data_IF_388914129426
#
_entry.id   IF_388914129426
#
_cell.length_a   1.000
_cell.length_b   1.000
_cell.length_c   1.000
_cell.angle_alpha   90.00
_cell.angle_beta   90.00
_cell.angle_gamma   90.00
#
_symmetry.space_group_name_H-M   'P 1'
#
loop_
_entity.id
_entity.type
_entity.pdbx_description
1 polymer ?
#
# COMPACT_ATOMS: atom_id res chain seq x y z
N UNK A 1 -17.40 28.48 -46.25
CA UNK A 1 -18.72 28.23 -45.17
C UNK A 1 -18.16 28.70 -43.90
N UNK A 2 -19.15 30.28 -43.50
CA UNK A 2 -18.67 30.87 -42.20
C UNK A 2 -19.98 30.53 -41.04
N UNK A 3 -19.82 30.76 -39.81
CA UNK A 3 -20.95 30.97 -38.73
C UNK A 3 -20.92 29.76 -37.83
N UNK A 4 -20.97 29.75 -36.75
CA UNK A 4 -21.14 30.81 -35.83
C UNK A 4 -20.39 30.35 -34.02
N UNK A 5 -20.20 31.35 -33.34
CA UNK A 5 -19.80 31.73 -31.90
C UNK A 5 -20.95 30.88 -30.95
N UNK A 6 -20.77 30.79 -30.13
CA UNK A 6 -21.87 31.13 -29.12
C UNK A 6 -21.25 31.03 -27.65
N UNK A 7 -21.29 32.34 -26.59
CA UNK A 7 -20.16 32.21 -24.96
C UNK A 7 -21.86 32.76 -24.57
N UNK A 8 -22.22 32.31 -23.81
CA UNK A 8 -23.39 32.51 -22.67
C UNK A 8 -22.86 32.34 -21.02
N UNK A 9 -22.44 33.10 -21.06
CA UNK A 9 -22.47 33.61 -19.07
C UNK A 9 -24.00 33.85 -19.25
N UNK A 10 -24.69 33.02 -17.70
CA UNK A 10 -25.40 33.69 -16.94
C UNK A 10 -25.42 33.18 -15.53
N UNK A 11 -25.66 34.54 -14.63
CA UNK A 11 -24.98 35.20 -14.14
C UNK A 11 -26.07 34.73 -12.48
N UNK A 12 -25.75 34.76 -10.91
CA UNK A 12 -26.40 35.20 -9.92
C UNK A 12 -27.21 34.07 -9.25
N UNK A 13 -26.68 34.20 -7.82
CA UNK A 13 -27.76 33.64 -6.46
C UNK A 13 -27.71 32.32 -6.12
N UNK A 14 -26.92 32.67 -4.99
CA UNK A 14 -26.89 32.54 -3.59
C UNK A 14 -28.24 32.51 -3.32
N UNK A 15 -28.08 31.59 -1.99
CA UNK A 15 -29.40 30.95 -1.19
C UNK A 15 -29.92 29.92 -1.57
N UNK A 16 -30.39 28.79 -0.61
CA UNK A 16 -30.75 28.84 0.67
C UNK A 16 -30.36 27.84 1.45
N UNK A 17 -30.38 28.17 2.97
CA UNK A 17 -29.46 27.39 3.84
C UNK A 17 -30.92 27.06 4.54
N UNK A 18 -31.09 25.37 4.64
CA UNK A 18 -32.44 24.97 5.37
C UNK A 18 -31.42 24.04 6.72
N UNK A 19 -31.26 24.72 8.09
CA UNK A 19 -31.17 24.32 9.08
C UNK A 19 -32.18 23.33 9.38
N UNK A 20 -33.11 22.29 9.29
CA UNK A 20 -33.52 21.76 10.06
C UNK A 20 -32.98 20.78 11.81
N UNK A 21 -32.93 21.56 12.68
CA UNK A 21 -32.57 21.16 14.25
C UNK A 21 -34.03 20.36 14.36
N UNK A 22 -34.03 19.12 14.61
CA UNK A 22 -34.76 18.34 15.74
C UNK A 22 -34.54 17.32 16.01
N UNK A 23 -34.09 16.79 17.14
CA UNK A 23 -33.50 15.41 17.94
C UNK A 23 -32.76 14.20 17.52
N UNK A 24 -31.67 14.60 17.90
CA UNK A 24 -30.47 13.63 17.85
C UNK A 24 -31.02 12.13 17.85
N UNK A 25 -30.75 11.18 17.09
CA UNK A 25 -29.92 9.96 17.35
C UNK A 25 -28.71 9.85 15.62
N UNK A 26 -27.88 10.14 16.06
CA UNK A 26 -26.46 10.36 15.83
C UNK A 26 -25.27 9.37 15.85
N UNK A 27 -25.05 8.53 15.38
CA UNK A 27 -24.23 7.75 15.41
C UNK A 27 -23.42 6.97 14.09
N UNK A 28 -24.02 7.29 13.32
CA UNK A 28 -23.65 6.14 11.89
C UNK A 28 -23.13 6.93 10.93
N UNK A 29 -22.84 7.98 10.50
CA UNK A 29 -22.56 9.01 9.45
C UNK A 29 -20.90 9.16 9.75
N UNK A 30 -20.76 9.39 11.12
CA UNK A 30 -19.33 9.69 11.38
C UNK A 30 -18.36 8.33 11.27
N UNK A 31 -19.04 7.37 11.38
CA UNK A 31 -18.43 6.16 11.28
C UNK A 31 -18.17 5.50 9.90
N UNK A 32 -18.81 6.43 9.05
CA UNK A 32 -18.61 6.06 7.55
C UNK A 32 -17.53 7.10 7.23
N UNK A 33 -17.36 8.05 7.81
CA UNK A 33 -15.83 9.02 7.42
C UNK A 33 -14.53 8.04 7.42
N UNK A 34 -14.91 7.64 8.64
CA UNK A 34 -13.66 7.50 9.34
C UNK A 34 -13.50 5.82 8.99
N UNK A 35 -14.05 5.16 8.19
CA UNK A 35 -13.66 3.42 7.57
C UNK A 35 -13.35 3.86 6.63
N UNK A 36 -13.39 4.81 5.65
CA UNK A 36 -12.75 5.13 4.38
C UNK A 36 -11.68 5.16 4.16
N UNK A 37 -10.49 5.59 4.81
CA UNK A 37 -9.14 5.51 5.27
C UNK A 37 -8.62 3.91 5.28
N UNK A 38 -9.41 2.97 5.61
CA UNK A 38 -8.75 1.62 5.94
C UNK A 38 -8.92 0.69 4.97
N UNK A 39 -9.75 0.63 3.48
CA UNK A 39 -10.53 0.04 2.57
C UNK A 39 -10.17 0.57 1.26
N UNK A 40 -8.46 0.67 0.89
CA UNK A 40 -8.30 0.95 -0.89
C UNK A 40 -7.76 -0.39 -0.87
N UNK A 41 -7.97 -1.61 -1.46
CA UNK A 41 -7.28 -2.62 -1.98
C UNK A 41 -8.07 -2.97 -3.31
N UNK A 42 -7.88 -2.04 -4.17
CA UNK A 42 -8.46 -2.27 -5.52
C UNK A 42 -8.55 -0.73 -6.45
N UNK A 43 -7.58 -0.77 -6.98
CA UNK A 43 -7.99 0.50 -7.87
C UNK A 43 -6.83 0.09 -9.19
N UNK A 44 -7.52 0.42 -10.62
CA UNK A 44 -7.00 0.09 -11.91
C UNK A 44 -6.98 1.42 -12.84
N UNK A 45 -5.86 2.05 -12.47
CA UNK A 45 -5.83 3.03 -13.63
C UNK A 45 -4.98 4.19 -13.30
N UNK A 46 -3.86 4.60 -13.63
CA UNK A 46 -3.14 5.56 -13.85
C UNK A 46 -2.84 6.73 -13.10
N UNK A 47 -1.87 6.64 -12.54
CA UNK A 47 -0.64 7.58 -11.68
C UNK A 47 -0.58 7.15 -10.36
N UNK A 48 -0.37 5.91 -10.63
CA UNK A 48 -0.01 5.20 -8.94
C UNK A 48 1.47 5.09 -9.51
N UNK A 49 2.55 5.46 -8.58
CA UNK A 49 3.95 4.89 -8.56
C UNK A 49 4.11 3.79 -7.75
N UNK A 50 4.43 2.95 -8.67
CA UNK A 50 4.26 1.50 -8.32
C UNK A 50 5.11 1.04 -6.90
N UNK A 51 4.38 1.07 -5.92
CA UNK A 51 4.96 0.54 -4.63
C UNK A 51 6.17 -0.55 -4.84
N UNK A 52 7.32 -0.25 -4.39
CA UNK A 52 8.20 -1.49 -4.84
C UNK A 52 8.37 -2.09 -3.42
N UNK A 53 8.73 -3.23 -3.02
CA UNK A 53 9.25 -4.42 -2.39
C UNK A 53 10.63 -3.96 -1.82
N UNK A 54 10.77 -3.55 -0.49
CA UNK A 54 11.73 -3.29 0.15
C UNK A 54 13.00 -4.18 0.34
N UNK A 55 13.08 -5.38 -0.43
CA UNK A 55 13.57 -6.61 0.13
C UNK A 55 14.43 -6.91 -1.68
N UNK A 56 13.44 -6.92 -2.57
CA UNK A 56 13.64 -7.61 -3.54
C UNK A 56 13.24 -6.37 -5.07
N UNK A 57 12.76 -5.60 -5.05
CA UNK A 57 12.17 -4.75 -6.11
C UNK A 57 10.80 -4.85 -6.76
N UNK A 58 10.30 -6.19 -6.43
CA UNK A 58 9.32 -6.91 -6.90
C UNK A 58 7.99 -5.43 -6.63
N UNK A 59 7.06 -6.06 -7.01
CA UNK A 59 5.58 -4.99 -7.01
C UNK A 59 5.33 -5.35 -5.65
N UNK A 60 4.98 -4.12 -4.68
CA UNK A 60 4.06 -4.69 -3.37
C UNK A 60 3.06 -4.66 -3.41
N UNK A 61 2.62 -5.57 -2.36
CA UNK A 61 1.35 -5.80 -2.41
C UNK A 61 1.06 -4.84 -0.84
N UNK A 62 1.56 -4.07 -0.44
CA UNK A 62 1.91 -3.25 0.68
C UNK A 62 2.52 -3.37 1.95
N UNK A 63 2.01 -2.99 3.24
CA UNK A 63 2.72 -3.33 4.54
C UNK A 63 2.79 -4.66 5.16
N UNK A 64 3.34 -5.31 5.21
CA UNK A 64 3.35 -6.96 6.18
C UNK A 64 4.83 -6.80 7.21
N UNK A 65 4.47 -6.86 8.13
CA UNK A 65 4.91 -6.98 9.60
C UNK A 65 5.94 -6.09 9.51
N UNK A 66 5.79 -4.37 9.39
CA UNK A 66 5.87 -3.20 9.15
C UNK A 66 7.00 -2.61 8.69
N UNK A 67 6.48 -4.12 6.87
CA UNK A 67 7.46 -3.37 5.86
C UNK A 67 6.76 -3.20 4.73
N UNK A 68 7.29 -2.54 3.71
CA UNK A 68 6.29 -2.47 2.28
C UNK A 68 7.34 -3.64 1.75
N UNK A 69 6.65 -4.71 1.35
CA UNK A 69 7.03 -6.27 0.45
C UNK A 69 5.89 -6.77 -0.69
N UNK A 70 6.16 -7.30 -1.00
CA UNK A 70 5.70 -8.15 -2.03
C UNK A 70 5.28 -9.77 -1.70
N UNK A 71 4.21 -10.23 -1.79
CA UNK A 71 3.69 -11.52 -1.24
C UNK A 71 4.41 -12.32 -1.08
N UNK A 72 5.44 -13.02 -2.14
CA UNK A 72 6.52 -13.60 -2.30
C UNK A 72 7.22 -13.66 -0.86
N UNK A 73 7.69 -12.52 -0.42
CA UNK A 73 8.61 -11.75 0.35
C UNK A 73 8.03 -11.85 2.04
N UNK A 74 6.40 -11.85 2.03
CA UNK A 74 5.77 -11.78 2.85
C UNK A 74 5.66 -13.23 3.30
N UNK A 75 5.62 -14.35 2.62
CA UNK A 75 5.26 -15.71 3.08
C UNK A 75 6.38 -15.96 3.53
N UNK A 76 7.49 -15.86 2.71
CA UNK A 76 8.78 -16.35 2.95
C UNK A 76 9.30 -15.81 4.21
N UNK A 77 8.93 -14.55 5.21
CA UNK A 77 9.17 -14.26 6.43
C UNK A 77 8.85 -14.75 7.37
N UNK A 78 7.19 -15.02 7.14
CA UNK A 78 6.36 -15.83 8.12
C UNK A 78 6.59 -17.23 8.54
N UNK A 79 7.34 -18.16 7.31
CA UNK A 79 8.05 -19.10 7.58
C UNK A 79 9.44 -19.41 7.99
N UNK A 80 10.05 -18.22 8.25
CA UNK A 80 11.85 -18.15 8.10
C UNK A 80 12.52 -17.28 9.21
N UNK A 81 11.15 -16.26 9.93
CA UNK A 81 11.70 -15.61 10.91
C UNK A 81 11.94 -15.66 12.15
N UNK A 82 11.59 -17.10 12.34
CA UNK A 82 12.27 -17.60 13.45
C UNK A 82 13.22 -18.03 13.66
N UNK A 83 14.25 -17.69 15.31
CA UNK A 83 15.52 -17.49 15.52
C UNK A 83 16.38 -18.80 15.07
N UNK A 84 15.82 -20.19 14.78
CA UNK A 84 16.44 -21.31 15.03
C UNK A 84 16.91 -21.93 13.78
N UNK A 85 16.91 -21.28 12.55
CA UNK A 85 16.99 -21.64 10.77
C UNK A 85 18.39 -21.06 10.71
N UNK A 86 19.43 -21.79 10.83
CA UNK A 86 20.82 -21.22 10.25
C UNK A 86 20.81 -21.28 8.33
N UNK A 87 20.67 -20.23 8.04
CA UNK A 87 20.56 -20.41 6.34
C UNK A 87 21.96 -20.19 6.33
N UNK A 88 22.49 -20.98 5.54
CA UNK A 88 24.16 -20.58 4.86
C UNK A 88 23.90 -19.82 3.53
N UNK A 89 24.82 -18.95 3.29
CA UNK A 89 25.09 -17.93 1.83
C UNK A 89 26.13 -19.03 0.96
N UNK A 90 25.11 -19.10 0.20
CA UNK A 90 26.33 -20.07 -1.15
C UNK A 90 27.38 -19.14 -1.62
N UNK A 91 27.20 -17.52 -0.93
CA UNK A 91 28.53 -17.19 -1.45
C UNK A 91 28.87 -16.18 -0.16
N UNK A 92 29.58 -14.94 -0.87
CA UNK A 92 29.88 -14.02 0.50
C UNK A 92 28.91 -13.53 1.42
N UNK A 93 28.03 -13.75 1.88
CA UNK A 93 26.66 -13.03 2.82
C UNK A 93 26.21 -11.64 1.57
N UNK A 94 26.10 -11.36 0.95
CA UNK A 94 26.00 -9.99 -0.11
C UNK A 94 25.23 -9.99 -1.40
N UNK A 95 24.12 -11.64 -1.57
CA UNK A 95 23.70 -11.61 -2.47
C UNK A 95 22.55 -10.44 -3.30
N UNK A 96 22.57 -9.93 -4.45
CA UNK A 96 21.97 -9.53 -4.98
C UNK A 96 20.24 -10.03 -5.23
N UNK A 97 19.55 -9.33 -4.79
CA UNK A 97 17.96 -9.85 -4.23
C UNK A 97 17.20 -8.96 -5.20
N UNK A 98 17.04 -9.58 -6.55
CA UNK A 98 15.86 -9.15 -6.93
C UNK A 98 14.51 -10.28 -7.73
N UNK A 99 13.47 -10.47 -8.24
CA UNK A 99 12.09 -11.00 -8.06
C UNK A 99 12.78 -12.09 -9.29
N UNK A 100 13.46 -11.80 -9.82
CA UNK A 100 14.57 -13.71 -10.15
C UNK A 100 15.20 -14.36 -9.14
N UNK A 101 16.48 -13.65 -8.69
CA UNK A 101 17.65 -13.82 -7.83
C UNK A 101 17.02 -14.02 -6.58
N UNK A 102 16.09 -13.39 -5.86
CA UNK A 102 15.94 -13.88 -4.38
C UNK A 102 14.70 -15.16 -3.73
N UNK A 103 15.37 -16.04 -4.93
CA UNK A 103 15.05 -17.60 -4.48
C UNK A 103 16.27 -18.10 -3.68
N UNK A 104 17.85 -17.77 -4.49
CA UNK A 104 18.71 -18.56 -4.73
C UNK A 104 19.51 -18.48 -3.28
N UNK A 105 19.34 -17.18 -2.50
CA UNK A 105 19.79 -16.93 -1.38
C UNK A 105 19.00 -16.98 -0.07
N UNK A 106 18.72 -17.50 0.76
CA UNK A 106 17.60 -17.67 1.57
C UNK A 106 18.06 -16.84 2.99
N UNK A 107 19.75 -17.08 3.25
CA UNK A 107 20.82 -16.47 4.30
C UNK A 107 20.38 -14.70 3.96
N UNK A 108 20.55 -14.32 3.01
CA UNK A 108 20.69 -12.86 2.68
C UNK A 108 18.87 -12.28 2.32
N UNK A 109 18.18 -13.46 1.70
CA UNK A 109 16.99 -12.64 1.74
C UNK A 109 16.37 -12.45 3.10
N UNK A 110 16.91 -13.51 3.93
CA UNK A 110 16.21 -13.21 4.96
C UNK A 110 16.54 -12.08 6.04
N UNK A 111 17.84 -11.88 5.62
CA UNK A 111 18.59 -10.81 6.54
C UNK A 111 18.36 -9.63 5.81
N UNK A 112 18.03 -9.53 4.60
CA UNK A 112 16.99 -8.59 3.82
C UNK A 112 15.72 -8.07 4.69
N UNK A 113 14.89 -9.06 5.15
CA UNK A 113 13.76 -8.75 5.45
C UNK A 113 14.11 -8.04 6.62
N UNK A 114 14.89 -8.45 7.60
CA UNK A 114 15.02 -8.36 9.10
C UNK A 114 15.86 -6.40 9.20
N UNK A 115 16.62 -5.86 8.11
CA UNK A 115 17.12 -4.82 7.79
C UNK A 115 16.41 -3.74 7.71
N UNK A 116 14.94 -3.81 6.68
CA UNK A 116 14.37 -3.34 6.48
C UNK A 116 13.02 -3.25 7.32
N UNK A 117 13.25 -4.22 8.48
CA UNK A 117 12.62 -3.54 9.67
C UNK A 117 11.48 -4.73 9.94
N UNK A 118 11.47 -5.70 8.99
CA UNK A 118 10.51 -7.18 9.31
C UNK A 118 10.43 -7.24 10.90
N UNK A 119 9.15 -7.15 11.48
CA UNK A 119 8.90 -8.10 12.60
C UNK A 119 7.69 -8.95 12.61
N UNK A 120 8.24 -10.26 13.55
CA UNK A 120 7.78 -11.20 13.84
C UNK A 120 6.55 -10.66 15.03
N UNK A 121 5.39 -10.07 14.95
CA UNK A 121 3.97 -10.18 16.03
C UNK A 121 4.68 -11.21 17.10
N UNK A 122 4.82 -10.74 18.64
CA UNK A 122 5.29 -11.44 19.43
C UNK A 122 4.07 -12.40 19.64
#
# INVERSE_FOLDING_TARGET
MNFNSYNDNNNDAQRSFTIIESQNDGDDLERRYNNNLQNNDGDCGLNQQSKLCGVCGDKASGYNFNALTCESCKAFFRRNACRNKNFLCPSMGNCLLNKNTRKYCRRCRLKRCFEIGMKKKG
#
